data_IF_326283890884
#
_entry.id   IF_326283890884
#
_cell.length_a   1.000
_cell.length_b   1.000
_cell.length_c   1.000
_cell.angle_alpha   90.00
_cell.angle_beta   90.00
_cell.angle_gamma   90.00
#
_symmetry.space_group_name_H-M   'P 1'
#
loop_
_entity.id
_entity.type
_entity.pdbx_description
1 polymer ?
#
# COMPACT_ATOMS: atom_id res chain seq x y z
N UNK A 1 -27.75 16.04 -28.77
CA UNK A 1 -28.48 15.72 -27.33
C UNK A 1 -27.44 16.13 -26.40
N UNK A 2 -27.92 17.03 -26.10
CA UNK A 2 -27.06 17.68 -24.12
C UNK A 2 -27.60 17.32 -23.30
N UNK A 3 -27.41 15.88 -23.04
CA UNK A 3 -28.11 15.19 -21.49
C UNK A 3 -26.89 15.68 -20.40
N UNK A 4 -25.64 15.53 -20.30
CA UNK A 4 -24.66 15.95 -19.56
C UNK A 4 -24.17 17.39 -20.02
N UNK A 5 -24.17 18.30 -18.76
CA UNK A 5 -23.65 19.75 -19.38
C UNK A 5 -22.07 19.32 -19.67
N UNK A 6 -21.70 20.65 -20.16
CA UNK A 6 -20.40 20.62 -20.54
C UNK A 6 -19.71 20.51 -19.47
N UNK A 7 -19.63 21.26 -18.32
CA UNK A 7 -19.09 21.63 -17.46
C UNK A 7 -19.12 20.10 -16.21
N UNK A 8 -19.71 19.19 -16.30
CA UNK A 8 -19.84 18.28 -15.23
C UNK A 8 -18.66 17.26 -15.90
N UNK A 9 -17.91 17.13 -14.61
CA UNK A 9 -17.15 16.39 -14.07
C UNK A 9 -17.56 15.27 -14.37
N UNK A 10 -16.60 14.57 -15.59
CA UNK A 10 -17.04 12.96 -16.08
C UNK A 10 -16.84 12.17 -15.00
N UNK A 11 -16.08 12.18 -14.03
CA UNK A 11 -15.78 10.94 -12.86
C UNK A 11 -16.80 10.83 -11.43
N UNK A 12 -18.03 12.45 -11.39
CA UNK A 12 -18.44 12.72 -10.21
C UNK A 12 -19.83 12.02 -11.19
N UNK A 13 -20.38 11.35 -12.46
CA UNK A 13 -21.56 11.35 -13.28
C UNK A 13 -21.89 9.59 -12.78
N UNK A 14 -22.81 9.07 -12.43
CA UNK A 14 -22.95 7.57 -11.74
C UNK A 14 -23.87 7.23 -13.28
N UNK A 15 -22.64 6.93 -13.94
CA UNK A 15 -23.42 6.44 -15.29
C UNK A 15 -24.40 5.35 -15.54
N UNK A 16 -24.22 4.33 -13.96
CA UNK A 16 -25.08 3.30 -14.18
C UNK A 16 -26.63 3.48 -14.26
N UNK A 17 -26.59 4.04 -13.48
CA UNK A 17 -28.25 5.03 -12.93
C UNK A 17 -28.43 5.84 -14.11
N UNK A 18 -27.93 6.91 -14.46
CA UNK A 18 -27.87 7.41 -15.76
C UNK A 18 -28.53 6.73 -17.07
N UNK A 19 -28.14 5.96 -17.51
CA UNK A 19 -28.29 4.54 -18.56
C UNK A 19 -30.27 4.01 -17.85
N UNK A 20 -30.01 3.88 -16.78
CA UNK A 20 -31.52 3.13 -16.36
C UNK A 20 -32.66 3.78 -16.44
N UNK A 21 -32.26 5.51 -15.90
CA UNK A 21 -33.02 6.74 -16.06
C UNK A 21 -33.18 7.14 -17.53
N UNK A 22 -32.53 6.80 -18.25
CA UNK A 22 -33.24 7.09 -19.99
C UNK A 22 -32.84 5.80 -20.62
N UNK A 23 -33.47 4.71 -19.90
CA UNK A 23 -34.08 3.33 -20.52
C UNK A 23 -35.00 3.63 -21.40
N UNK A 24 -35.30 2.70 -22.78
CA UNK A 24 -36.55 3.46 -23.44
C UNK A 24 -36.37 4.54 -24.09
N UNK A 25 -35.52 5.30 -23.66
CA UNK A 25 -36.13 6.88 -24.08
C UNK A 25 -35.33 6.81 -25.76
N UNK A 26 -35.23 7.63 -26.72
CA UNK A 26 -35.15 8.05 -28.10
C UNK A 26 -33.44 7.59 -28.17
N UNK A 27 -33.20 8.40 -26.95
CA UNK A 27 -31.56 8.29 -26.53
C UNK A 27 -31.01 7.46 -26.46
N UNK A 28 -31.35 6.57 -25.57
CA UNK A 28 -30.81 5.35 -24.86
C UNK A 28 -31.27 4.25 -26.55
N UNK A 29 -32.25 4.59 -27.06
CA UNK A 29 -32.29 3.41 -28.78
C UNK A 29 -31.57 3.72 -29.16
N UNK A 30 -31.33 5.05 -29.55
CA UNK A 30 -29.88 5.19 -30.78
C UNK A 30 -28.82 4.86 -29.99
N UNK A 31 -27.93 5.39 -28.67
CA UNK A 31 -26.95 4.93 -28.84
C UNK A 31 -26.96 3.65 -28.44
N UNK A 32 -28.09 2.71 -27.98
CA UNK A 32 -27.94 0.93 -28.22
C UNK A 32 -27.71 0.55 -29.70
N UNK A 33 -28.56 1.44 -30.65
CA UNK A 33 -28.54 1.23 -32.09
C UNK A 33 -27.12 1.28 -32.92
N UNK A 34 -26.37 2.53 -32.40
CA UNK A 34 -25.12 2.85 -32.62
C UNK A 34 -23.94 1.70 -32.37
N UNK A 35 -24.08 1.71 -30.98
CA UNK A 35 -22.89 0.18 -30.32
C UNK A 35 -23.50 -1.01 -30.91
N UNK A 36 -24.57 -1.48 -31.26
CA UNK A 36 -24.79 -3.05 -31.37
C UNK A 36 -24.33 -2.81 -33.39
N UNK A 37 -24.72 -1.47 -34.17
CA UNK A 37 -24.11 -2.02 -35.83
C UNK A 37 -22.81 -1.06 -35.65
N UNK A 38 -22.19 -0.30 -35.18
CA UNK A 38 -20.59 0.25 -35.27
C UNK A 38 -19.99 0.24 -34.60
N UNK A 39 -19.75 -0.68 -33.86
CA UNK A 39 -19.11 -1.35 -32.79
C UNK A 39 -18.77 -3.02 -32.28
N UNK A 40 -19.94 -3.01 -32.53
CA UNK A 40 -20.24 -4.53 -32.81
C UNK A 40 -20.60 -5.49 -33.45
N UNK A 41 -20.29 -6.62 -33.91
CA UNK A 41 -20.79 -7.43 -35.10
C UNK A 41 -21.35 -8.63 -34.70
N UNK A 42 -22.44 -8.54 -34.41
CA UNK A 42 -23.50 -9.81 -34.35
C UNK A 42 -23.65 -11.13 -35.38
N UNK A 43 -23.53 -10.51 -36.50
CA UNK A 43 -23.39 -11.61 -37.51
C UNK A 43 -22.17 -12.51 -37.54
N UNK A 44 -21.07 -11.93 -37.27
CA UNK A 44 -20.20 -12.30 -37.08
C UNK A 44 -20.04 -13.51 -35.85
N UNK A 45 -20.07 -12.61 -34.83
CA UNK A 45 -20.61 -13.14 -33.67
C UNK A 45 -21.31 -14.80 -33.55
N UNK A 46 -22.38 -14.40 -33.95
CA UNK A 46 -23.45 -16.04 -34.10
C UNK A 46 -22.55 -16.99 -35.36
N UNK A 47 -22.01 -16.39 -36.60
CA UNK A 47 -21.30 -17.20 -37.16
C UNK A 47 -19.97 -18.44 -36.70
N UNK A 48 -19.48 -17.44 -35.54
CA UNK A 48 -18.88 -18.33 -34.79
C UNK A 48 -19.12 -18.92 -33.62
N UNK A 49 -20.48 -18.61 -33.40
CA UNK A 49 -21.30 -19.43 -32.11
C UNK A 49 -22.00 -20.97 -33.23
N UNK A 50 -22.01 -20.73 -34.62
CA UNK A 50 -22.48 -21.95 -35.09
C UNK A 50 -21.11 -22.81 -35.83
N UNK A 51 -19.94 -21.94 -35.90
CA UNK A 51 -18.63 -22.76 -36.23
C UNK A 51 -18.54 -23.75 -35.35
N UNK A 52 -18.31 -23.25 -34.22
CA UNK A 52 -18.82 -24.05 -32.92
C UNK A 52 -19.00 -24.66 -32.87
N UNK A 53 -20.42 -24.93 -32.70
CA UNK A 53 -21.45 -25.85 -32.39
C UNK A 53 -21.14 -26.99 -33.47
N UNK A 54 -20.78 -27.03 -34.82
CA UNK A 54 -20.53 -27.69 -35.75
C UNK A 54 -19.59 -28.75 -36.02
N UNK A 55 -18.41 -28.16 -34.98
CA UNK A 55 -17.48 -28.25 -34.81
C UNK A 55 -16.16 -27.95 -35.89
N UNK A 56 -16.52 -27.14 -36.82
CA UNK A 56 -15.75 -26.06 -37.76
C UNK A 56 -14.77 -25.71 -37.10
N UNK A 57 -14.70 -25.18 -35.61
CA UNK A 57 -14.01 -24.37 -35.03
C UNK A 57 -13.09 -25.73 -33.96
N UNK A 58 -11.88 -26.10 -33.53
CA UNK A 58 -11.16 -27.34 -32.67
C UNK A 58 -10.55 -25.69 -31.61
N UNK A 59 -11.77 -26.38 -29.96
CA UNK A 59 -11.40 -25.38 -29.01
C UNK A 59 -9.97 -26.41 -28.26
N UNK A 60 -8.87 -25.83 -27.85
CA UNK A 60 -8.17 -26.39 -26.72
C UNK A 60 -8.17 -26.02 -25.31
N UNK A 61 -8.02 -26.57 -24.04
CA UNK A 61 -8.03 -26.12 -22.77
C UNK A 61 -7.29 -26.83 -22.25
N UNK A 62 -6.12 -25.84 -21.52
CA UNK A 62 -5.06 -25.76 -20.72
C UNK A 62 -4.66 -25.11 -19.74
N UNK A 63 -4.67 -25.76 -18.86
CA UNK A 63 -4.38 -25.50 -17.71
C UNK A 63 -2.74 -25.50 -17.32
N UNK A 64 -2.57 -23.69 -16.94
CA UNK A 64 -1.52 -23.32 -16.11
C UNK A 64 -1.05 -23.12 -14.65
N UNK A 65 0.35 -23.31 -14.65
CA UNK A 65 0.24 -22.79 -13.08
C UNK A 65 0.64 -20.95 -13.18
N UNK A 66 0.91 -20.48 -14.41
CA UNK A 66 0.62 -19.05 -14.40
C UNK A 66 0.73 -18.72 -15.58
N UNK A 67 0.15 -17.32 -16.63
CA UNK A 67 -0.29 -16.72 -17.58
C UNK A 67 0.37 -17.12 -18.84
N UNK A 68 -0.33 -17.53 -19.59
CA UNK A 68 0.65 -17.35 -20.97
C UNK A 68 1.43 -16.07 -21.88
N UNK A 69 2.38 -15.89 -22.37
CA UNK A 69 2.27 -14.85 -22.98
C UNK A 69 1.42 -14.23 -23.61
N UNK A 70 0.66 -14.90 -24.03
CA UNK A 70 -0.82 -14.17 -24.64
C UNK A 70 -1.89 -13.70 -23.46
N UNK A 71 -2.24 -14.88 -22.84
CA UNK A 71 -2.64 -14.07 -21.60
C UNK A 71 -2.30 -13.59 -20.72
N UNK A 72 -0.77 -13.11 -20.47
CA UNK A 72 -0.55 -12.40 -19.83
C UNK A 72 -1.00 -10.29 -20.03
N UNK A 73 -0.68 -10.23 -21.47
CA UNK A 73 -1.15 -9.20 -22.50
C UNK A 73 -2.60 -8.36 -21.67
N UNK A 74 -3.79 -9.97 -21.66
CA UNK A 74 -5.05 -10.08 -21.42
C UNK A 74 -5.19 -9.51 -19.48
N UNK A 75 -3.97 -9.71 -18.74
CA UNK A 75 -4.73 -10.06 -17.47
C UNK A 75 -4.05 -8.68 -16.89
N UNK A 76 -2.76 -8.36 -17.84
CA UNK A 76 -2.41 -7.61 -17.34
C UNK A 76 -3.39 -6.03 -18.06
N UNK A 77 -3.87 -6.03 -19.22
CA UNK A 77 -4.52 -4.66 -19.85
C UNK A 77 -5.68 -4.79 -18.52
N UNK A 78 -6.61 -6.08 -18.44
CA UNK A 78 -7.17 -5.76 -17.59
C UNK A 78 -7.11 -5.34 -16.20
N UNK A 79 -5.92 -5.60 -15.62
CA UNK A 79 -5.51 -4.41 -14.62
C UNK A 79 -5.57 -2.69 -14.86
N UNK A 80 -5.81 -2.32 -15.96
CA UNK A 80 -6.08 -1.38 -16.50
C UNK A 80 -7.71 -0.52 -16.77
N UNK A 81 -8.48 -2.16 -17.24
CA UNK A 81 -9.72 -1.38 -17.22
C UNK A 81 -10.99 -2.52 -16.33
N UNK A 82 -10.05 -3.54 -15.78
CA UNK A 82 -11.08 -3.97 -14.73
C UNK A 82 -10.76 -3.79 -13.01
N UNK A 83 -9.75 -2.95 -13.47
CA UNK A 83 -9.22 -2.50 -11.96
C UNK A 83 -10.04 -1.29 -11.58
N UNK A 84 -10.70 -1.22 -12.45
CA UNK A 84 -12.40 -0.18 -12.04
C UNK A 84 -12.95 -1.21 -11.74
N UNK A 85 -12.78 -2.55 -11.00
CA UNK A 85 -13.58 -2.91 -9.81
C UNK A 85 -13.31 -0.86 -8.58
N UNK A 86 -14.61 -1.20 -8.33
CA UNK A 86 -15.29 0.05 -7.67
C UNK A 86 -14.05 0.64 -6.29
N UNK A 87 -13.13 1.84 -7.22
CA UNK A 87 -12.29 1.92 -5.86
C UNK A 87 -13.30 2.59 -4.95
N UNK A 88 -13.02 1.19 -3.97
CA UNK A 88 -14.10 1.64 -2.49
C UNK A 88 -13.30 3.04 -2.07
N UNK A 89 -14.52 4.09 -1.09
CA UNK A 89 -13.66 4.96 -0.50
C UNK A 89 -12.21 4.19 0.18
N UNK A 90 -12.37 3.09 1.16
CA UNK A 90 -11.69 2.82 1.70
C UNK A 90 -9.98 2.27 1.01
N UNK A 91 -10.21 1.97 -0.27
CA UNK A 91 -9.02 1.30 -1.23
C UNK A 91 -8.02 2.77 -1.45
N UNK A 92 -9.25 3.59 -1.69
CA UNK A 92 -8.00 4.96 -2.00
C UNK A 92 -7.49 5.64 -0.82
N UNK A 93 -8.60 6.00 0.46
CA UNK A 93 -8.06 5.87 1.57
C UNK A 93 -6.40 5.19 2.57
N UNK A 94 -6.54 3.72 1.67
CA UNK A 94 -5.59 3.48 2.21
C UNK A 94 -4.35 3.32 1.18
N UNK A 95 -4.44 3.59 0.11
CA UNK A 95 -3.14 4.24 -0.63
C UNK A 95 -2.66 5.32 -0.17
N UNK A 96 -3.83 6.79 0.03
CA UNK A 96 -3.13 8.02 0.99
C UNK A 96 -2.47 7.78 2.09
N UNK A 97 -2.92 6.64 2.68
CA UNK A 97 -2.62 6.67 3.81
C UNK A 97 -0.87 6.01 3.98
N UNK A 98 -0.72 4.93 2.91
CA UNK A 98 0.35 3.83 2.03
C UNK A 98 1.28 5.11 2.20
N UNK A 99 1.27 6.10 1.28
CA UNK A 99 1.59 7.38 0.88
C UNK A 99 2.66 8.19 1.34
N UNK A 100 1.65 8.52 2.31
CA UNK A 100 1.95 9.70 3.60
C UNK A 100 2.90 8.51 4.48
N UNK A 101 2.94 7.26 4.64
CA UNK A 101 4.06 6.84 5.83
C UNK A 101 5.09 6.25 4.75
N UNK A 102 5.31 6.32 3.74
CA UNK A 102 6.54 6.06 3.21
C UNK A 102 6.64 7.46 2.14
N UNK A 103 6.30 8.41 2.98
CA UNK A 103 7.17 9.74 2.82
C UNK A 103 7.36 10.37 3.87
N UNK A 104 7.45 9.64 5.29
CA UNK A 104 8.08 9.61 6.60
C UNK A 104 9.69 9.31 6.14
N UNK A 105 10.45 10.28 6.90
CA UNK A 105 11.78 10.43 6.97
C UNK A 105 12.50 9.33 8.62
N UNK A 106 13.10 8.57 8.46
CA UNK A 106 13.84 8.10 9.90
C UNK A 106 15.21 8.72 9.92
N UNK A 107 15.60 8.68 10.89
CA UNK A 107 17.33 8.97 11.83
C UNK A 107 17.23 7.71 11.56
N UNK A 108 18.39 6.60 10.92
CA UNK A 108 18.93 5.21 11.46
C UNK A 108 20.10 5.50 11.68
N UNK A 109 20.42 5.16 12.93
CA UNK A 109 21.26 4.87 13.64
C UNK A 109 22.36 3.28 14.17
N UNK A 110 22.84 3.00 13.75
CA UNK A 110 23.88 1.57 14.07
C UNK A 110 24.36 1.39 15.57
N UNK A 111 23.19 0.28 16.37
CA UNK A 111 23.32 0.06 17.61
C UNK A 111 24.48 -0.92 17.69
N UNK A 112 25.27 -1.69 16.74
CA UNK A 112 26.44 -2.23 16.87
C UNK A 112 27.54 -1.84 17.12
N UNK A 113 28.09 -0.77 16.26
CA UNK A 113 29.66 -0.47 16.69
C UNK A 113 29.04 1.33 16.49
N UNK A 114 27.73 1.97 16.40
CA UNK A 114 27.58 3.14 16.05
C UNK A 114 28.37 3.80 15.17
N UNK A 115 28.53 3.37 13.74
CA UNK A 115 29.43 3.94 12.80
C UNK A 115 28.56 4.08 12.01
N UNK A 116 27.34 4.15 12.12
CA UNK A 116 26.54 4.75 10.84
C UNK A 116 25.11 5.86 11.43
N UNK A 117 25.28 7.14 11.06
CA UNK A 117 23.94 7.66 11.30
C UNK A 117 23.13 8.26 10.03
N UNK A 118 22.37 8.32 9.37
CA UNK A 118 21.92 8.85 8.23
C UNK A 118 20.16 9.12 8.52
N UNK A 119 19.90 10.21 8.01
CA UNK A 119 18.29 10.27 7.80
C UNK A 119 18.00 9.80 5.88
N UNK A 120 17.03 9.20 6.16
CA UNK A 120 16.52 8.24 5.07
C UNK A 120 14.86 8.36 5.02
N UNK A 121 14.43 8.71 3.85
CA UNK A 121 13.01 8.55 3.43
C UNK A 121 12.50 7.06 3.19
N UNK A 122 11.85 6.59 4.10
CA UNK A 122 10.90 5.63 3.69
C UNK A 122 10.84 4.94 2.65
N UNK A 123 10.35 5.69 1.77
CA UNK A 123 10.12 5.23 0.01
C UNK A 123 11.22 4.75 -0.20
N UNK A 124 12.62 5.29 0.33
CA UNK A 124 14.05 5.04 -0.55
C UNK A 124 14.96 3.80 0.35
N UNK A 125 14.03 3.53 1.20
CA UNK A 125 14.94 1.91 1.88
C UNK A 125 14.69 0.70 0.81
N UNK A 126 15.67 0.10 1.13
CA UNK A 126 15.24 -1.52 0.96
C UNK A 126 14.52 -2.08 2.18
N UNK A 127 14.23 -3.23 1.34
CA UNK A 127 13.66 -4.28 2.29
C UNK A 127 14.23 -4.74 3.88
N UNK A 128 15.61 -4.96 3.40
CA UNK A 128 16.52 -5.27 4.65
C UNK A 128 17.53 -4.14 5.28
N UNK A 129 17.34 -3.38 6.20
CA UNK A 129 18.30 -2.38 6.29
C UNK A 129 19.18 -2.75 6.72
N UNK A 130 20.68 -2.62 6.53
CA UNK A 130 22.06 -2.66 7.37
C UNK A 130 22.71 -1.79 7.48
N UNK A 131 23.37 -1.75 8.45
CA UNK A 131 24.69 -0.90 8.20
C UNK A 131 25.43 -0.73 6.91
N UNK A 132 25.90 0.23 6.40
CA UNK A 132 26.97 -0.17 5.33
C UNK A 132 28.57 -0.02 5.43
N UNK A 133 28.68 0.56 7.22
CA UNK A 133 29.98 0.32 7.74
C UNK A 133 30.20 -1.16 7.84
N UNK A 134 29.45 -1.47 9.25
CA UNK A 134 29.71 -2.80 9.37
C UNK A 134 28.72 -4.52 9.05
N UNK A 135 27.70 -3.83 8.48
CA UNK A 135 26.75 -4.85 7.46
C UNK A 135 25.79 -5.19 8.72
N UNK A 136 26.19 -4.80 9.97
CA UNK A 136 24.68 -5.48 10.82
C UNK A 136 23.46 -4.54 10.85
N UNK A 137 21.98 -5.66 11.29
CA UNK A 137 21.17 -5.37 11.27
C UNK A 137 20.65 -4.90 12.51
N UNK A 138 21.20 -4.78 13.29
CA UNK A 138 21.15 -3.79 14.15
C UNK A 138 20.72 -2.26 14.46
N UNK A 139 20.00 -1.65 13.64
CA UNK A 139 20.08 -0.41 13.27
C UNK A 139 18.87 0.38 14.01
N UNK A 140 18.87 1.10 14.84
CA UNK A 140 17.48 2.14 15.21
C UNK A 140 17.42 2.85 14.24
N UNK A 141 15.71 2.99 14.61
CA UNK A 141 15.15 3.84 13.33
C UNK A 141 13.89 4.86 14.40
N UNK A 142 14.77 5.91 14.16
CA UNK A 142 14.17 7.06 15.39
C UNK A 142 13.32 8.60 14.59
N UNK A 143 13.17 9.36 15.31
CA UNK A 143 12.51 10.46 14.73
C UNK A 143 13.76 11.27 14.04
N UNK A 144 14.03 12.09 12.95
CA UNK A 144 15.00 12.75 11.95
C UNK A 144 15.79 14.04 13.22
N UNK A 145 14.43 14.44 14.24
CA UNK A 145 15.32 15.19 15.08
C UNK A 145 16.06 14.79 16.28
N UNK A 146 16.14 13.73 16.42
CA UNK A 146 16.73 12.99 17.57
C UNK A 146 18.01 12.69 17.50
N UNK A 147 19.05 13.62 18.05
CA UNK A 147 20.58 13.84 17.53
C UNK A 147 20.86 13.32 18.75
N UNK A 148 20.40 13.42 19.98
CA UNK A 148 21.00 12.86 21.12
C UNK A 148 21.41 11.40 21.20
N UNK A 149 20.47 10.47 20.57
CA UNK A 149 20.54 9.08 20.76
C UNK A 149 21.83 8.69 19.80
N UNK A 150 22.27 9.34 18.73
CA UNK A 150 23.85 8.94 18.34
C UNK A 150 24.34 9.25 19.54
N UNK A 151 24.76 10.59 20.57
CA UNK A 151 25.81 10.19 21.68
C UNK A 151 25.68 8.99 22.81
N UNK A 152 23.92 8.90 23.16
CA UNK A 152 23.96 7.83 23.60
C UNK A 152 24.43 6.69 23.08
N UNK A 153 24.28 6.17 22.62
CA UNK A 153 25.39 5.17 21.65
C UNK A 153 26.45 5.01 21.56
N UNK A 154 27.30 6.40 20.90
CA UNK A 154 28.53 6.51 21.28
C UNK A 154 28.99 6.06 22.73
N UNK A 155 27.88 7.05 23.92
CA UNK A 155 28.73 6.60 25.18
C UNK A 155 28.63 5.02 25.51
N UNK A 156 27.57 4.36 24.87
CA UNK A 156 27.53 2.61 25.11
C UNK A 156 28.73 2.07 24.44
N UNK A 157 28.85 2.45 23.30
CA UNK A 157 29.57 2.03 22.75
C UNK A 157 31.29 1.79 23.18
N UNK A 158 31.63 3.26 23.37
CA UNK A 158 33.31 3.60 24.02
C UNK A 158 33.01 2.83 25.52
N UNK A 159 31.93 1.99 26.42
CA UNK A 159 31.76 1.12 27.72
C UNK A 159 31.53 2.71 28.80
N UNK A 160 30.79 3.87 28.43
CA UNK A 160 30.53 4.60 29.30
C UNK A 160 29.34 4.72 30.17
N UNK A 161 29.50 4.90 31.76
CA UNK A 161 27.76 4.67 32.15
C UNK A 161 26.96 5.39 31.22
N UNK A 162 25.57 5.15 31.20
CA UNK A 162 24.52 5.69 31.08
C UNK A 162 23.68 6.27 31.82
N UNK A 163 22.95 8.02 32.40
CA UNK A 163 22.11 7.98 33.19
C UNK A 163 20.80 7.15 32.62
N UNK A 164 20.17 7.16 33.65
CA UNK A 164 18.65 6.39 34.10
C UNK A 164 17.80 6.61 32.68
N UNK A 165 17.40 7.76 32.27
CA UNK A 165 16.96 8.94 31.01
C UNK A 165 17.57 8.06 29.34
N UNK A 166 19.24 8.49 29.62
CA UNK A 166 19.69 7.67 28.97
C UNK A 166 19.43 6.40 28.08
N UNK A 167 19.70 5.27 29.43
CA UNK A 167 19.08 4.31 29.22
C UNK A 167 18.10 3.83 28.75
N UNK A 168 16.86 4.39 29.32
CA UNK A 168 15.40 4.16 28.43
C UNK A 168 15.32 4.42 27.15
N UNK A 169 15.93 5.53 26.80
CA UNK A 169 16.20 6.23 25.17
C UNK A 169 16.98 4.75 24.75
N UNK A 170 18.15 4.13 25.17
CA UNK A 170 18.47 3.27 24.58
C UNK A 170 18.06 2.16 24.26
N UNK A 171 17.50 1.76 25.50
CA UNK A 171 16.06 0.64 24.96
C UNK A 171 15.08 0.50 24.01
N UNK A 172 14.63 1.74 24.42
CA UNK A 172 13.70 2.11 23.20
C UNK A 172 14.09 2.02 22.06
N UNK A 173 15.12 2.91 21.72
CA UNK A 173 16.04 2.50 20.21
C UNK A 173 16.40 0.94 19.92
N UNK A 174 16.78 0.23 21.06
CA UNK A 174 17.23 -1.10 20.94
C UNK A 174 15.85 -2.17 20.28
N UNK A 175 14.58 -1.70 20.83
CA UNK A 175 12.87 -2.21 20.65
C UNK A 175 13.39 -2.35 19.15
N UNK A 176 13.06 -0.69 18.45
CA UNK A 176 12.90 -0.61 16.63
C UNK A 176 14.07 -1.00 16.32
N UNK A 177 15.39 -1.38 16.94
CA UNK A 177 16.38 -2.15 16.22
C UNK A 177 16.02 -3.61 15.92
N UNK A 178 15.30 -4.36 17.19
CA UNK A 178 15.01 -5.56 16.92
C UNK A 178 13.84 -5.59 16.11
N UNK A 179 12.82 -4.86 16.06
CA UNK A 179 12.00 -4.61 15.25
C UNK A 179 11.87 -4.73 13.68
N UNK A 180 13.30 -3.78 13.55
CA UNK A 180 13.26 -3.70 11.80
C UNK A 180 14.58 -4.83 11.81
N UNK A 181 15.27 -5.48 12.38
CA UNK A 181 15.93 -6.71 12.07
C UNK A 181 15.13 -7.83 11.82
N UNK A 182 13.91 -7.35 12.20
CA UNK A 182 12.85 -9.01 12.06
C UNK A 182 11.81 -8.85 11.07
N UNK A 183 11.46 -7.36 10.47
CA UNK A 183 10.27 -7.44 9.75
C UNK A 183 10.73 -6.01 8.84
N UNK A 184 11.59 -6.03 8.47
CA UNK A 184 12.21 -4.71 7.70
C UNK A 184 11.63 -3.95 7.77
N UNK A 185 11.27 -3.49 5.97
CA UNK A 185 10.81 -2.28 5.93
C UNK A 185 9.28 -1.75 6.77
N UNK A 186 8.62 -3.26 6.47
CA UNK A 186 7.39 -3.35 7.52
C UNK A 186 7.17 -2.45 8.56
N UNK A 187 8.20 -2.96 9.41
CA UNK A 187 8.72 -2.09 10.72
C UNK A 187 8.62 -0.85 10.99
N UNK A 188 9.04 -0.07 9.60
CA UNK A 188 9.84 1.32 9.47
C UNK A 188 7.84 1.59 9.39
N UNK A 189 7.13 0.35 8.56
CA UNK A 189 5.97 1.57 8.00
C UNK A 189 4.80 2.09 8.88
N UNK A 190 5.16 0.89 10.00
CA UNK A 190 3.95 0.77 11.01
C UNK A 190 4.43 1.93 12.05
N UNK A 191 5.86 2.33 12.52
CA UNK A 191 6.69 3.19 13.05
C UNK A 191 6.19 4.40 12.14
N UNK A 192 5.93 4.63 11.34
CA UNK A 192 5.90 5.70 10.90
C UNK A 192 4.37 6.24 10.82
N UNK A 193 3.52 5.24 11.70
CA UNK A 193 1.67 6.16 11.76
C UNK A 193 1.91 6.54 13.36
N UNK A 194 1.46 7.70 13.51
CA UNK A 194 1.08 8.65 14.29
C UNK A 194 0.99 8.11 15.37
N UNK A 195 1.31 8.90 16.27
CA UNK A 195 1.79 8.22 17.71
C UNK A 195 1.76 6.37 18.29
N UNK A 196 2.13 6.27 16.87
CA UNK A 196 2.97 4.79 17.34
C UNK A 196 4.53 4.80 18.14
N UNK A 197 4.66 4.06 18.80
CA UNK A 197 6.00 3.87 19.39
C UNK A 197 5.97 2.36 19.01
N UNK A 198 7.50 2.37 19.78
CA UNK A 198 7.78 0.71 19.20
C UNK A 198 7.18 -0.38 19.93
N UNK A 199 6.62 0.03 21.26
CA UNK A 199 5.76 -1.00 21.85
C UNK A 199 4.89 -1.67 21.59
N UNK A 200 4.12 0.11 20.86
CA UNK A 200 2.56 -0.40 20.41
C UNK A 200 3.12 -0.72 18.40
N UNK A 201 4.40 -0.83 18.07
CA UNK A 201 5.23 -1.10 16.58
C UNK A 201 4.94 -2.81 16.93
N UNK A 202 5.10 -3.33 18.11
CA UNK A 202 5.81 -4.46 18.79
C UNK A 202 4.48 -5.59 18.56
N UNK A 203 3.21 -4.73 19.09
CA UNK A 203 1.73 -5.36 19.05
C UNK A 203 1.13 -5.60 17.48
N UNK A 204 0.97 -4.75 16.73
CA UNK A 204 0.87 -4.48 15.14
C UNK A 204 1.54 -5.70 14.32
N UNK A 205 3.19 -5.81 14.85
CA UNK A 205 3.27 -6.51 13.67
C UNK A 205 3.67 -8.03 14.47
N UNK A 206 3.05 -8.80 14.08
CA UNK A 206 3.09 -10.29 14.30
C UNK A 206 3.55 -10.77 13.36
N UNK A 207 4.16 -12.31 13.24
CA UNK A 207 4.33 -13.25 12.05
C UNK A 207 3.01 -13.67 11.12
N UNK A 208 1.95 -13.80 11.80
CA UNK A 208 0.99 -13.69 10.95
C UNK A 208 0.26 -12.63 9.55
N UNK A 209 0.73 -11.43 10.12
CA UNK A 209 0.23 -10.46 9.08
C UNK A 209 1.60 -10.39 8.30
N UNK A 210 1.10 -10.98 6.97
CA UNK A 210 2.19 -10.73 5.96
C UNK A 210 1.98 -9.80 5.04
N UNK A 211 0.24 -10.11 4.85
CA UNK A 211 -0.68 -8.91 3.95
C UNK A 211 -0.37 -7.45 4.04
N UNK A 212 -0.34 -6.94 2.92
CA UNK A 212 -0.08 -5.33 3.02
C UNK A 212 -1.22 -4.55 3.32
N UNK A 213 -2.15 -4.82 2.87
CA UNK A 213 -3.43 -4.23 3.10
C UNK A 213 -3.81 -4.44 4.44
N UNK A 214 -3.70 -5.70 4.95
CA UNK A 214 -4.11 -5.92 6.22
C UNK A 214 -2.85 -5.33 7.49
N UNK A 215 -1.96 -4.90 7.11
CA UNK A 215 -0.64 -4.04 7.78
C UNK A 215 -1.12 -3.07 8.02
N UNK A 216 -1.94 -1.89 6.69
CA UNK A 216 -2.09 -0.85 6.37
C UNK A 216 -3.18 -0.01 7.60
N UNK A 217 -4.35 -1.10 7.45
CA UNK A 217 -5.38 -1.48 8.49
C UNK A 217 -5.53 -1.58 9.33
N UNK A 218 -4.39 -2.38 9.91
CA UNK A 218 -4.08 -2.55 11.60
C UNK A 218 -3.05 -0.91 11.93
N UNK A 219 -2.56 -0.08 10.88
CA UNK A 219 -2.07 1.30 11.48
C UNK A 219 -3.08 1.98 11.88
N UNK A 220 -3.72 2.06 9.76
CA UNK A 220 -4.78 2.84 10.51
C UNK A 220 -5.84 2.97 11.72
N UNK A 221 -5.79 1.60 11.89
CA UNK A 221 -6.66 1.41 13.51
C UNK A 221 -6.36 2.13 14.50
N UNK A 222 -4.98 1.40 14.80
CA UNK A 222 -4.24 1.64 15.70
C UNK A 222 -3.85 3.49 15.98
N UNK A 223 -3.70 4.46 14.74
CA UNK A 223 -3.77 5.63 14.82
C UNK A 223 -4.76 5.81 15.35
N UNK A 224 -6.02 5.77 15.04
CA UNK A 224 -7.67 6.27 15.78
C UNK A 224 -7.31 5.82 16.93
N UNK A 225 -7.12 4.65 17.53
CA UNK A 225 -7.33 4.70 19.12
C UNK A 225 -6.66 5.35 19.83
N UNK A 226 -5.02 5.95 18.91
CA UNK A 226 -4.08 7.09 19.66
C UNK A 226 -4.65 7.99 19.85
N UNK A 227 -5.16 8.15 18.44
CA UNK A 227 -6.43 9.92 18.16
C UNK A 227 -7.35 10.28 19.64
N UNK A 228 -8.06 8.88 19.91
CA UNK A 228 -9.15 8.67 20.40
C UNK A 228 -9.00 9.01 22.01
N UNK A 229 -7.71 8.24 22.10
CA UNK A 229 -7.33 8.05 23.80
C UNK A 229 -6.29 9.18 24.24
N UNK A 230 -5.49 9.59 22.96
CA UNK A 230 -4.35 11.07 23.36
C UNK A 230 -5.48 11.92 24.10
N UNK A 231 -6.54 12.50 24.37
CA UNK A 231 -6.80 13.51 25.31
C UNK A 231 -6.82 12.91 26.65
N UNK A 232 -6.84 11.89 27.07
CA UNK A 232 -6.81 11.68 28.43
C UNK A 232 -5.63 11.12 28.93
N UNK A 233 -4.35 11.40 28.41
CA UNK A 233 -2.76 11.36 28.44
C UNK A 233 -2.40 12.69 29.22
N UNK A 234 -3.22 13.56 29.26
CA UNK A 234 -2.80 14.82 29.96
C UNK A 234 -3.27 14.85 31.21
N UNK A 235 -3.36 14.12 32.44
CA UNK A 235 -3.08 14.39 33.94
C UNK A 235 -2.14 13.83 34.54
#
# INVERSE_FOLDING_TARGET
MGIIRRDAKIREIPVGRLIQSYEGSPVFNEAMREVLREKLDGNLVMNIFDAASKTDIEIHVAHTKAPSALARLIVEEKTRFEVIGEITDEDEILAMIEERLLSKKFRLVCMANGDWNSIRTLSTLEEDVRCPVCSSKMIAALFPTDEEFVKVVGKKVAGKPLSKAEEKKYRAGGLTATLLSTYGKRALLVLAGRGLGPTAASRILHPGLTDKRALLKAIAEAEKEYARTRPFWGN
#
